data_IF_088720477810
#
_entry.id   IF_088720477810
#
_cell.length_a   1.000
_cell.length_b   1.000
_cell.length_c   1.000
_cell.angle_alpha   90.00
_cell.angle_beta   90.00
_cell.angle_gamma   90.00
#
_symmetry.space_group_name_H-M   'P 1'
#
loop_
_entity.id
_entity.type
_entity.pdbx_description
1 polymer ?
#
# COMPACT_ATOMS: atom_id res chain seq x y z
N UNK A 1 -57.40 34.93 31.10
CA UNK A 1 -57.51 33.56 31.23
C UNK A 1 -57.50 32.70 29.64
N UNK A 2 -55.79 32.01 29.60
CA UNK A 2 -55.87 30.86 29.79
C UNK A 2 -56.34 30.38 27.99
N UNK A 3 -55.38 29.66 27.75
CA UNK A 3 -54.41 28.62 27.85
C UNK A 3 -53.22 28.61 26.81
N UNK A 4 -52.47 28.00 27.06
CA UNK A 4 -50.98 27.52 25.83
C UNK A 4 -51.88 26.21 25.36
N UNK A 5 -51.56 26.28 24.23
CA UNK A 5 -50.84 24.70 23.59
C UNK A 5 -49.91 25.09 22.71
N UNK A 6 -48.68 24.10 23.36
CA UNK A 6 -47.91 24.12 22.67
C UNK A 6 -47.49 23.02 21.34
N UNK A 7 -46.98 23.15 20.16
CA UNK A 7 -46.18 22.02 19.29
C UNK A 7 -45.14 22.71 18.35
N UNK A 8 -44.18 22.90 19.08
CA UNK A 8 -42.96 22.72 19.03
C UNK A 8 -42.62 21.77 17.83
N UNK A 9 -42.68 21.67 16.74
CA UNK A 9 -41.31 20.31 16.15
C UNK A 9 -41.35 21.09 14.59
N UNK A 10 -39.66 21.05 14.88
CA UNK A 10 -38.58 20.91 14.06
C UNK A 10 -38.38 21.29 12.23
N UNK A 11 -38.26 22.54 12.20
CA UNK A 11 -37.55 22.47 10.51
C UNK A 11 -35.92 21.74 10.65
N UNK A 12 -36.79 20.20 9.99
CA UNK A 12 -35.42 19.13 9.37
C UNK A 12 -34.66 20.29 8.00
N UNK A 13 -33.61 20.68 8.31
CA UNK A 13 -33.21 20.90 7.03
C UNK A 13 -32.33 20.12 6.58
N UNK A 14 -33.01 19.62 5.12
CA UNK A 14 -32.25 18.94 4.92
C UNK A 14 -31.48 19.64 3.65
N UNK A 15 -30.30 19.45 4.65
CA UNK A 15 -28.62 19.82 4.05
C UNK A 15 -28.37 18.78 2.71
N UNK A 16 -29.34 18.78 1.86
CA UNK A 16 -29.08 17.44 0.77
C UNK A 16 -27.55 18.33 0.37
N UNK A 17 -26.25 17.43 1.09
CA UNK A 17 -24.86 18.14 0.33
C UNK A 17 -24.93 17.52 -1.33
N UNK A 18 -25.25 18.28 -1.90
CA UNK A 18 -25.04 18.14 -3.63
C UNK A 18 -23.81 17.19 -3.23
N UNK A 19 -23.55 15.84 -3.92
CA UNK A 19 -22.29 15.33 -4.04
C UNK A 19 -21.68 15.95 -5.12
N UNK A 20 -20.91 16.67 -5.43
CA UNK A 20 -20.45 16.91 -6.02
C UNK A 20 -19.74 15.88 -6.98
N UNK A 21 -20.17 15.98 -8.32
CA UNK A 21 -19.99 15.02 -9.02
C UNK A 21 -18.37 14.60 -9.53
N UNK A 22 -17.54 13.73 -9.08
CA UNK A 22 -15.99 13.42 -9.54
C UNK A 22 -15.73 14.00 -10.63
N UNK A 23 -15.05 14.90 -11.20
CA UNK A 23 -14.78 14.94 -12.81
C UNK A 23 -13.75 14.16 -12.99
N UNK A 24 -13.95 13.29 -13.97
CA UNK A 24 -12.86 12.79 -14.63
C UNK A 24 -11.75 12.85 -15.59
N UNK A 25 -10.84 13.24 -15.90
CA UNK A 25 -9.65 13.53 -16.53
C UNK A 25 -9.56 12.19 -17.31
N UNK A 26 -9.95 12.08 -18.81
CA UNK A 26 -9.28 10.76 -19.57
C UNK A 26 -8.45 10.15 -20.18
N UNK A 27 -7.92 9.23 -19.90
CA UNK A 27 -6.87 8.92 -20.19
C UNK A 27 -7.06 8.15 -22.27
N UNK A 28 -6.41 8.98 -22.71
CA UNK A 28 -6.28 8.33 -24.20
C UNK A 28 -5.68 6.87 -23.83
N UNK A 29 -6.02 5.86 -23.58
CA UNK A 29 -5.48 4.68 -23.57
C UNK A 29 -6.03 3.93 -25.12
N UNK A 30 -4.52 3.07 -25.38
CA UNK A 30 -4.12 2.79 -26.88
C UNK A 30 -5.12 1.25 -27.01
N UNK A 31 -5.61 1.55 -27.94
CA UNK A 31 -6.31 0.52 -28.84
C UNK A 31 -5.62 -0.90 -28.64
N UNK A 32 -6.17 -2.25 -28.70
CA UNK A 32 -5.17 -3.57 -28.15
C UNK A 32 -4.32 -3.76 -29.71
N UNK A 33 -4.68 -3.18 -30.79
CA UNK A 33 -3.69 -3.00 -31.58
C UNK A 33 -2.83 -2.14 -32.32
N UNK A 34 -3.18 -0.97 -31.54
CA UNK A 34 -2.13 -0.03 -31.10
C UNK A 34 -1.23 -0.40 -29.95
N UNK A 35 -1.36 -0.54 -29.22
CA UNK A 35 -0.80 -1.71 -28.22
C UNK A 35 0.31 -2.17 -28.34
N UNK A 36 0.33 -3.02 -29.50
CA UNK A 36 0.71 -4.23 -29.74
C UNK A 36 2.02 -3.57 -30.77
N UNK A 37 1.31 -2.37 -31.44
CA UNK A 37 2.43 -1.60 -31.99
C UNK A 37 3.16 -0.89 -31.50
N UNK A 38 2.92 0.18 -30.13
CA UNK A 38 3.77 0.35 -29.15
C UNK A 38 4.59 -0.79 -28.28
N UNK A 39 4.03 -2.11 -27.99
CA UNK A 39 5.33 -2.45 -27.65
C UNK A 39 6.27 -3.18 -28.15
N UNK A 40 6.20 -3.36 -29.87
CA UNK A 40 7.18 -3.57 -31.05
C UNK A 40 8.30 -2.73 -30.96
N UNK A 41 7.75 -0.95 -30.66
CA UNK A 41 8.41 -0.36 -31.02
C UNK A 41 9.10 -0.01 -29.75
N UNK A 42 8.69 0.17 -28.37
CA UNK A 42 8.96 -0.24 -27.50
C UNK A 42 10.65 -0.97 -27.25
N UNK A 43 10.23 -1.94 -27.19
CA UNK A 43 11.19 -3.11 -27.84
C UNK A 43 12.43 -3.10 -28.54
N UNK A 44 11.95 -2.30 -29.34
CA UNK A 44 13.24 -1.77 -30.67
C UNK A 44 14.28 -1.01 -30.72
N UNK A 45 13.61 -0.10 -29.51
CA UNK A 45 14.61 1.27 -28.99
C UNK A 45 15.24 0.66 -28.10
N UNK A 46 14.95 -0.26 -27.07
CA UNK A 46 15.92 -1.07 -25.61
C UNK A 46 17.18 -1.50 -26.15
N UNK A 47 18.25 -1.23 -25.72
CA UNK A 47 19.71 -1.49 -25.50
C UNK A 47 20.09 -2.74 -25.03
N UNK A 48 19.13 -3.10 -23.99
CA UNK A 48 19.22 -4.62 -23.54
C UNK A 48 17.67 -5.35 -23.89
N UNK A 49 17.49 -6.47 -23.95
CA UNK A 49 16.81 -7.38 -24.02
C UNK A 49 15.33 -7.10 -23.19
N UNK A 50 14.67 -6.91 -23.66
CA UNK A 50 13.36 -6.35 -22.81
C UNK A 50 11.85 -6.88 -23.11
N UNK A 51 11.06 -7.27 -21.76
CA UNK A 51 9.35 -7.50 -22.70
C UNK A 51 8.82 -6.38 -22.38
N UNK A 52 8.35 -5.33 -23.03
CA UNK A 52 7.71 -4.47 -22.93
C UNK A 52 6.32 -5.26 -22.47
N UNK A 53 5.98 -4.64 -20.92
CA UNK A 53 4.84 -5.22 -20.30
C UNK A 53 3.47 -4.03 -20.23
N UNK A 54 2.54 -4.46 -21.02
CA UNK A 54 1.54 -3.09 -20.28
C UNK A 54 1.36 -3.02 -19.11
N UNK A 55 1.17 -1.52 -18.10
CA UNK A 55 0.87 -1.79 -17.15
C UNK A 55 0.01 -0.65 -16.55
N UNK A 56 -0.64 -0.87 -15.81
CA UNK A 56 -2.00 -0.34 -15.55
C UNK A 56 -1.55 0.93 -14.62
N UNK A 57 -1.17 1.99 -14.29
CA UNK A 57 -1.29 3.13 -13.73
C UNK A 57 -2.54 3.70 -13.04
N UNK A 58 -2.98 3.51 -11.87
CA UNK A 58 -4.25 4.22 -11.42
C UNK A 58 -4.06 5.14 -10.71
N UNK A 59 -4.76 5.97 -10.56
CA UNK A 59 -4.43 7.41 -10.06
C UNK A 59 -5.61 7.91 -9.23
N UNK A 60 -5.15 9.06 -8.19
CA UNK A 60 -6.03 8.90 -6.97
C UNK A 60 -6.97 10.21 -7.29
N UNK A 61 -7.93 9.87 -6.40
CA UNK A 61 -8.88 11.52 -6.15
C UNK A 61 -8.05 12.99 -5.99
N UNK A 62 -7.81 14.13 -6.79
CA UNK A 62 -7.60 14.98 -6.25
C UNK A 62 -8.13 15.65 -6.36
N UNK A 63 -8.08 17.10 -4.88
CA UNK A 63 -8.98 18.52 -5.17
C UNK A 63 -7.99 19.27 -5.81
N UNK A 64 -8.90 20.07 -6.84
CA UNK A 64 -8.46 21.56 -6.90
C UNK A 64 -8.30 22.77 -6.49
N UNK A 65 -8.08 23.96 -6.51
CA UNK A 65 -7.83 25.27 -5.73
C UNK A 65 -9.01 25.28 -5.78
N UNK A 66 -10.34 25.40 -6.27
CA UNK A 66 -11.56 25.66 -6.12
C UNK A 66 -12.39 24.33 -5.40
N UNK A 67 -11.62 23.30 -4.70
CA UNK A 67 -12.24 22.35 -4.13
C UNK A 67 -12.82 21.20 -4.58
N UNK A 68 -12.93 21.85 -6.55
CA UNK A 68 -13.64 20.63 -6.96
C UNK A 68 -13.01 19.17 -6.88
N UNK A 69 -13.50 17.53 -7.00
CA UNK A 69 -12.46 16.60 -6.84
C UNK A 69 -12.68 16.34 -8.20
N UNK A 70 -11.39 16.02 -8.66
CA UNK A 70 -11.18 15.08 -10.02
C UNK A 70 -10.07 13.55 -10.04
N UNK A 71 -10.26 12.79 -10.61
CA UNK A 71 -9.67 11.83 -10.90
C UNK A 71 -8.92 11.53 -12.34
N UNK A 72 -7.67 11.52 -12.60
CA UNK A 72 -7.23 11.13 -13.84
C UNK A 72 -7.74 9.11 -14.03
N UNK A 73 -8.38 8.87 -15.23
CA UNK A 73 -8.48 7.68 -15.36
C UNK A 73 -7.41 7.04 -15.70
N UNK A 74 -7.38 5.32 -15.72
CA UNK A 74 -6.10 4.41 -15.76
C UNK A 74 -5.63 4.87 -16.68
N UNK A 75 -4.24 4.80 -16.85
CA UNK A 75 -3.48 5.05 -17.92
C UNK A 75 -2.81 3.52 -18.17
N UNK A 76 -2.67 3.32 -18.85
CA UNK A 76 -1.97 2.19 -19.61
C UNK A 76 -0.67 2.52 -20.11
N UNK A 77 0.77 2.24 -19.77
CA UNK A 77 1.96 1.97 -20.21
C UNK A 77 2.88 1.03 -20.66
N UNK A 78 3.38 0.32 -21.55
CA UNK A 78 4.01 -0.62 -21.69
C UNK A 78 5.45 -0.54 -21.22
N UNK A 79 5.71 -1.27 -20.28
CA UNK A 79 7.43 -0.42 -19.55
C UNK A 79 8.08 -1.69 -19.52
N UNK A 80 9.58 -1.15 -20.48
CA UNK A 80 10.17 -2.22 -21.12
C UNK A 80 11.25 -2.67 -19.83
N UNK A 81 10.72 -4.14 -19.46
CA UNK A 81 11.19 -4.93 -18.54
C UNK A 81 12.42 -5.49 -18.75
N UNK A 82 13.07 -5.21 -18.12
CA UNK A 82 14.69 -6.12 -18.90
C UNK A 82 14.11 -7.79 -18.35
N UNK A 83 14.63 -8.51 -19.63
CA UNK A 83 14.24 -10.12 -19.54
C UNK A 83 15.59 -10.79 -18.73
N UNK A 84 15.52 -11.66 -18.11
CA UNK A 84 16.66 -12.22 -17.41
C UNK A 84 18.24 -12.18 -18.46
N UNK A 85 18.08 -12.64 -19.81
CA UNK A 85 19.18 -12.16 -20.33
C UNK A 85 19.18 -10.93 -20.74
N UNK A 86 18.49 -10.23 -20.68
CA UNK A 86 18.63 -8.63 -20.08
C UNK A 86 19.53 -8.01 -18.84
N UNK A 87 19.28 -8.59 -18.21
CA UNK A 87 19.61 -8.32 -16.71
C UNK A 87 21.18 -9.05 -16.69
N UNK A 88 21.25 -10.09 -17.60
CA UNK A 88 23.17 -10.45 -17.99
C UNK A 88 23.99 -9.64 -18.48
N UNK A 89 23.06 -9.04 -19.76
CA UNK A 89 23.92 -8.13 -20.45
C UNK A 89 23.99 -6.67 -19.66
N UNK A 90 23.00 -6.45 -19.09
CA UNK A 90 23.89 -5.48 -18.19
C UNK A 90 25.03 -5.37 -16.98
N UNK A 91 24.80 -6.69 -16.63
CA UNK A 91 25.55 -7.17 -15.58
C UNK A 91 27.21 -7.15 -16.44
N UNK A 92 27.10 -7.77 -18.22
CA UNK A 92 28.62 -8.01 -18.67
C UNK A 92 28.85 -6.87 -19.10
N UNK A 93 28.23 -5.60 -19.53
CA UNK A 93 28.22 -4.37 -19.95
C UNK A 93 29.18 -3.96 -18.80
N UNK A 94 29.06 -3.65 -17.45
CA UNK A 94 29.47 -3.00 -16.73
C UNK A 94 28.81 -1.74 -16.16
N UNK A 95 29.71 -0.90 -15.43
CA UNK A 95 29.46 0.75 -15.98
C UNK A 95 27.97 0.97 -15.23
N UNK A 96 27.22 2.47 -15.07
CA UNK A 96 26.27 2.63 -14.55
C UNK A 96 25.22 1.79 -14.28
N UNK A 97 24.81 1.16 -15.81
CA UNK A 97 24.01 0.04 -15.48
C UNK A 97 24.06 -1.15 -14.18
N UNK A 98 24.86 -1.73 -14.38
CA UNK A 98 25.62 -2.45 -13.03
C UNK A 98 25.90 -1.96 -12.28
N UNK A 99 26.21 -0.77 -11.40
CA UNK A 99 26.08 0.22 -10.44
C UNK A 99 24.75 0.14 -9.75
N UNK A 100 23.50 0.46 -10.62
CA UNK A 100 22.24 0.30 -10.25
C UNK A 100 21.44 -0.45 -9.69
N UNK A 101 21.94 -1.64 -10.73
CA UNK A 101 21.65 -2.68 -10.33
C UNK A 101 22.08 -3.67 -9.34
N UNK A 102 23.44 -3.32 -8.85
CA UNK A 102 24.16 -3.82 -7.33
C UNK A 102 23.39 -2.85 -6.43
N UNK A 103 22.90 -1.54 -6.59
CA UNK A 103 22.20 -0.59 -5.65
C UNK A 103 20.99 -1.11 -5.36
N UNK A 104 20.21 -1.65 -6.51
CA UNK A 104 18.79 -2.34 -6.42
C UNK A 104 18.79 -3.29 -5.22
N UNK A 105 19.96 -4.51 -5.99
CA UNK A 105 20.05 -5.55 -4.98
C UNK A 105 20.90 -4.79 -2.80
N UNK A 106 21.44 -4.49 -3.13
CA UNK A 106 21.97 -4.12 -1.54
C UNK A 106 20.75 -3.46 -1.21
N UNK A 107 19.81 -2.97 -1.53
CA UNK A 107 18.85 -1.86 -1.07
C UNK A 107 17.99 -3.20 -0.32
N UNK A 108 17.62 -4.12 -1.16
CA UNK A 108 16.81 -5.39 -0.67
C UNK A 108 17.49 -6.60 0.36
N UNK A 109 18.78 -6.41 0.38
CA UNK A 109 19.70 -6.29 2.08
C UNK A 109 19.13 -5.30 3.11
N UNK A 110 19.66 -4.13 2.61
CA UNK A 110 19.46 -3.18 3.94
C UNK A 110 18.12 -3.40 4.33
N UNK A 111 17.07 -3.68 3.84
CA UNK A 111 15.63 -2.88 4.45
C UNK A 111 15.90 -4.48 5.03
N UNK A 112 15.74 -5.66 4.83
CA UNK A 112 15.85 -7.21 5.55
C UNK A 112 16.27 -6.57 6.48
N UNK A 113 17.70 -6.26 6.82
CA UNK A 113 18.43 -5.71 8.23
C UNK A 113 17.58 -4.64 8.58
N UNK A 114 16.91 -3.86 8.09
CA UNK A 114 16.48 -2.86 8.94
C UNK A 114 15.32 -3.46 9.53
N UNK A 115 14.11 -4.10 9.45
CA UNK A 115 13.60 -5.05 9.63
C UNK A 115 13.75 -5.90 10.80
N UNK A 116 15.01 -6.28 11.08
CA UNK A 116 15.42 -7.11 11.90
C UNK A 116 15.79 -6.36 12.95
N UNK A 117 16.42 -5.20 12.98
CA UNK A 117 16.42 -4.25 14.39
C UNK A 117 15.41 -3.88 14.45
N UNK A 118 14.74 -3.36 13.83
CA UNK A 118 13.15 -3.26 14.13
C UNK A 118 12.38 -4.14 14.92
N UNK A 119 12.14 -5.34 14.71
CA UNK A 119 12.44 -6.79 15.17
C UNK A 119 12.61 -6.87 16.75
N UNK A 120 14.08 -6.60 17.23
CA UNK A 120 14.65 -7.23 18.29
C UNK A 120 15.61 -5.48 18.34
N UNK A 121 14.93 -4.67 19.58
CA UNK A 121 16.04 -3.93 19.79
C UNK A 121 17.12 -4.47 20.70
N UNK A 122 17.62 -5.45 21.22
CA UNK A 122 18.65 -5.97 21.28
C UNK A 122 19.49 -6.39 20.45
N UNK A 123 19.10 -6.61 19.13
CA UNK A 123 20.30 -6.78 18.17
C UNK A 123 21.51 -5.86 18.13
N UNK A 124 22.70 -6.08 17.84
CA UNK A 124 23.94 -5.52 17.83
C UNK A 124 25.02 -6.32 16.84
N UNK A 125 25.94 -6.03 16.58
CA UNK A 125 26.67 -6.84 15.61
C UNK A 125 27.66 -8.13 15.95
N UNK A 126 27.85 -8.12 17.10
CA UNK A 126 28.03 -9.56 18.15
C UNK A 126 26.71 -10.33 17.73
N UNK A 127 25.42 -10.37 17.63
CA UNK A 127 24.45 -11.36 17.67
C UNK A 127 23.66 -10.92 16.19
N UNK A 128 23.63 -10.52 15.46
CA UNK A 128 23.35 -9.71 13.97
C UNK A 128 23.04 -11.60 13.65
N UNK A 129 21.79 -12.08 12.96
CA UNK A 129 21.47 -13.33 12.17
C UNK A 129 21.90 -12.70 10.77
N UNK A 130 23.17 -12.97 10.63
CA UNK A 130 23.60 -12.52 9.50
C UNK A 130 23.20 -13.43 8.40
N UNK A 131 22.83 -14.80 8.66
CA UNK A 131 22.45 -15.84 7.83
C UNK A 131 21.04 -15.48 6.95
N UNK A 132 20.04 -14.55 8.23
CA UNK A 132 18.54 -14.06 7.48
C UNK A 132 19.32 -12.86 6.15
N UNK A 133 20.26 -12.68 6.17
CA UNK A 133 20.25 -11.69 5.18
C UNK A 133 20.91 -12.04 3.79
N UNK A 134 20.97 -13.56 3.96
CA UNK A 134 21.08 -14.11 2.49
C UNK A 134 20.14 -13.78 1.43
N UNK A 135 20.79 -13.70 0.14
CA UNK A 135 19.61 -13.27 -0.99
C UNK A 135 18.72 -14.61 -0.76
N UNK A 136 19.56 -16.28 -0.26
CA UNK A 136 18.51 -17.45 -0.51
C UNK A 136 17.04 -17.15 0.28
N UNK A 137 17.94 -17.18 1.72
CA UNK A 137 16.96 -16.75 2.45
C UNK A 137 15.43 -15.62 1.82
N UNK A 138 16.23 -14.10 1.54
CA UNK A 138 15.02 -13.85 1.62
C UNK A 138 14.19 -13.94 0.49
N UNK A 139 14.51 -14.26 -0.86
CA UNK A 139 14.17 -14.80 -1.95
C UNK A 139 13.02 -16.08 -1.79
N UNK A 140 13.07 -16.83 -0.37
CA UNK A 140 12.30 -17.87 -0.06
C UNK A 140 11.64 -17.54 1.06
N UNK A 141 11.52 -15.78 1.92
CA UNK A 141 10.67 -15.63 2.48
C UNK A 141 8.89 -15.85 1.97
N UNK A 142 8.07 -15.56 3.18
CA UNK A 142 6.52 -15.18 2.19
C UNK A 142 7.14 -13.88 1.27
N UNK A 143 6.42 -13.81 0.16
CA UNK A 143 5.99 -12.97 -0.36
C UNK A 143 5.50 -11.40 -0.29
N UNK A 144 4.55 -11.58 0.97
CA UNK A 144 4.76 -10.05 1.68
C UNK A 144 5.80 -9.92 2.38
N UNK A 145 6.21 -10.63 3.04
CA UNK A 145 7.27 -10.77 3.95
C UNK A 145 8.61 -10.06 3.35
N UNK A 146 8.66 -10.28 1.79
CA UNK A 146 9.85 -10.22 0.96
C UNK A 146 9.65 -8.41 0.80
N UNK A 147 10.27 -7.52 1.71
CA UNK A 147 9.95 -6.19 1.41
C UNK A 147 11.61 -5.46 0.00
N UNK A 148 10.76 -4.98 -0.33
CA UNK A 148 11.63 -4.88 -2.08
C UNK A 148 10.99 -4.62 -3.45
N UNK A 149 9.29 -5.29 -3.59
CA UNK A 149 8.00 -4.89 -4.40
C UNK A 149 7.42 -4.40 -3.58
N UNK A 150 7.52 -3.48 -2.27
CA UNK A 150 6.87 -3.06 -1.56
C UNK A 150 5.69 -2.28 -2.20
N UNK A 151 4.33 -2.00 -1.71
CA UNK A 151 3.07 -0.61 -1.67
C UNK A 151 4.05 0.45 -1.67
N UNK A 152 3.85 1.05 -2.91
CA UNK A 152 4.85 2.71 -2.46
C UNK A 152 4.46 3.90 -1.45
N UNK A 153 4.93 4.29 -1.24
CA UNK A 153 4.86 5.48 -0.33
C UNK A 153 3.66 6.37 -0.35
N UNK A 154 3.34 6.63 -1.44
CA UNK A 154 2.36 7.18 -2.14
C UNK A 154 1.24 6.64 -1.61
N UNK A 155 0.80 5.54 -2.04
CA UNK A 155 -0.30 4.28 -1.99
C UNK A 155 -0.83 4.43 -0.38
N UNK A 156 0.22 3.97 0.71
CA UNK A 156 0.49 4.23 1.83
C UNK A 156 -0.26 5.33 2.31
N UNK A 157 0.22 6.68 2.16
CA UNK A 157 -0.36 8.27 2.48
C UNK A 157 -1.94 8.43 2.50
N UNK A 158 -2.20 7.70 0.96
CA UNK A 158 -3.69 7.52 0.52
C UNK A 158 -4.35 6.85 1.25
N UNK A 159 -3.86 5.78 1.47
CA UNK A 159 -4.75 4.75 2.70
C UNK A 159 -5.18 5.29 3.97
N UNK A 160 -3.91 5.67 4.75
CA UNK A 160 -4.29 6.78 6.09
C UNK A 160 -5.06 7.62 5.68
N UNK A 161 -5.41 8.48 4.70
CA UNK A 161 -6.39 9.59 4.63
C UNK A 161 -7.59 9.25 4.29
N UNK A 162 -7.71 8.05 3.23
CA UNK A 162 -9.37 7.60 3.10
C UNK A 162 -9.91 6.67 4.12
N UNK A 163 -9.01 6.08 5.11
CA UNK A 163 -9.58 5.11 6.25
C UNK A 163 -9.87 6.33 7.16
N UNK A 164 -9.03 7.39 7.38
CA UNK A 164 -9.51 7.99 8.47
C UNK A 164 -10.58 8.71 7.98
N UNK A 165 -11.34 9.06 6.49
CA UNK A 165 -12.16 9.65 6.33
C UNK A 165 -13.47 9.04 5.94
N UNK A 166 -13.54 7.31 5.26
CA UNK A 166 -14.39 6.14 5.37
C UNK A 166 -14.42 6.14 6.99
N UNK A 167 -13.68 5.53 8.16
CA UNK A 167 -14.20 5.46 9.44
C UNK A 167 -14.85 6.07 10.21
N UNK A 168 -14.66 7.82 10.01
CA UNK A 168 -15.18 8.89 10.89
C UNK A 168 -16.57 8.85 10.16
N UNK A 169 -17.38 8.55 9.01
CA UNK A 169 -18.51 8.51 8.51
C UNK A 169 -19.40 6.84 8.93
N UNK A 170 -18.27 5.78 8.95
CA UNK A 170 -19.02 4.76 9.08
C UNK A 170 -19.37 4.34 10.41
N UNK A 171 -18.48 4.85 11.53
CA UNK A 171 -18.25 4.55 12.85
C UNK A 171 -18.38 5.40 13.94
N UNK A 172 -19.39 5.14 15.06
CA UNK A 172 -19.01 5.87 16.04
C UNK A 172 -18.03 6.40 16.65
N UNK A 173 -16.78 6.26 16.06
CA UNK A 173 -15.45 6.57 16.78
C UNK A 173 -14.66 7.59 16.84
N UNK A 174 -14.31 8.58 17.27
CA UNK A 174 -13.81 9.80 17.61
C UNK A 174 -12.56 10.39 16.28
N UNK A 175 -12.61 10.99 15.60
CA UNK A 175 -11.05 11.58 14.63
C UNK A 175 -10.07 11.10 15.38
N UNK A 176 -9.33 11.14 16.57
CA UNK A 176 -8.58 10.88 17.61
C UNK A 176 -8.72 9.32 17.09
N UNK A 177 -9.18 8.30 17.92
CA UNK A 177 -9.10 6.97 17.63
C UNK A 177 -9.38 6.23 16.46
N UNK A 178 -9.63 7.03 15.91
CA UNK A 178 -9.49 6.80 14.23
C UNK A 178 -8.02 7.13 13.73
N UNK A 179 -7.75 8.07 14.23
CA UNK A 179 -6.38 8.81 13.27
C UNK A 179 -5.26 7.93 14.23
N UNK A 180 -4.96 7.18 15.61
CA UNK A 180 -4.49 6.52 16.13
C UNK A 180 -4.66 5.46 15.12
N UNK A 181 -5.85 4.50 15.35
CA UNK A 181 -5.40 2.95 14.16
C UNK A 181 -4.47 3.69 12.77
N UNK A 182 -4.89 4.56 12.43
CA UNK A 182 -4.76 4.70 10.82
C UNK A 182 -2.72 4.90 11.12
N UNK A 183 -2.44 5.81 12.17
CA UNK A 183 -0.79 5.53 12.37
C UNK A 183 -0.50 4.26 12.59
N UNK A 184 -1.11 3.21 13.57
CA UNK A 184 -0.59 1.96 13.57
C UNK A 184 -0.55 1.16 12.31
N UNK A 185 -1.21 1.49 11.50
CA UNK A 185 -1.46 0.76 9.95
C UNK A 185 -0.58 1.16 9.25
N UNK A 186 -0.04 2.57 9.58
CA UNK A 186 0.78 3.35 8.48
C UNK A 186 2.39 2.86 9.21
N UNK A 187 2.80 2.36 10.49
CA UNK A 187 3.81 2.07 10.88
C UNK A 187 3.61 0.17 10.86
N UNK A 188 2.75 -0.14 9.91
CA UNK A 188 2.97 -1.37 9.35
C UNK A 188 2.77 -2.51 10.66
N UNK A 189 2.10 -2.02 11.83
CA UNK A 189 1.58 -2.77 13.12
C UNK A 189 2.80 -3.16 14.08
N UNK A 190 4.13 -2.41 13.70
CA UNK A 190 5.48 -2.48 14.40
C UNK A 190 4.73 -2.58 15.41
N UNK A 191 4.83 -1.18 16.59
CA UNK A 191 4.56 -1.31 17.38
C UNK A 191 3.29 -1.97 18.00
N UNK A 192 2.88 -2.61 17.52
CA UNK A 192 1.80 -3.02 18.36
C UNK A 192 1.30 -5.09 18.05
N UNK A 193 3.10 -5.27 17.48
CA UNK A 193 3.56 -6.68 16.92
C UNK A 193 3.10 -7.47 17.82
N UNK A 194 3.27 -7.63 19.45
CA UNK A 194 2.78 -8.33 20.31
C UNK A 194 1.89 -8.43 21.16
N UNK A 195 0.77 -7.49 20.80
CA UNK A 195 -0.55 -6.83 21.52
C UNK A 195 -1.42 -7.12 20.99
N UNK A 196 -1.50 -8.51 20.91
CA UNK A 196 -2.47 -9.42 20.50
C UNK A 196 -4.35 -9.20 20.72
N UNK A 197 -4.24 -8.39 21.93
CA UNK A 197 -6.09 -7.62 21.79
C UNK A 197 -5.86 -6.74 21.01
N UNK A 198 -4.78 -5.28 21.30
CA UNK A 198 -5.02 -4.14 20.16
C UNK A 198 -5.23 -5.08 18.24
N UNK A 199 -3.92 -6.02 17.73
CA UNK A 199 -4.20 -6.58 16.73
C UNK A 199 -5.56 -6.69 16.48
N UNK A 200 -6.46 -7.73 17.44
CA UNK A 200 -7.81 -8.06 16.99
C UNK A 200 -8.38 -7.15 16.69
N UNK A 201 -8.67 -6.07 17.63
CA UNK A 201 -9.46 -4.42 17.39
C UNK A 201 -8.91 -4.10 15.92
N UNK A 202 -7.58 -3.61 15.07
CA UNK A 202 -7.28 -3.32 14.34
C UNK A 202 -7.58 -4.41 13.12
N UNK A 203 -7.70 -5.62 13.58
CA UNK A 203 -8.36 -6.82 12.47
C UNK A 203 -10.08 -6.31 11.96
N UNK A 204 -10.50 -5.60 13.59
CA UNK A 204 -11.85 -5.53 12.96
C UNK A 204 -12.21 -4.32 12.32
N UNK A 205 -11.60 -3.31 12.53
CA UNK A 205 -11.89 -1.99 12.38
C UNK A 205 -10.75 -1.90 10.75
N UNK A 206 -10.28 -2.71 9.99
CA UNK A 206 -9.58 -3.19 8.52
C UNK A 206 -10.50 -3.72 8.01
N UNK A 207 -11.81 -4.96 8.71
CA UNK A 207 -12.86 -5.14 8.22
C UNK A 207 -13.83 -4.15 7.96
N UNK A 208 -13.92 -3.29 8.68
CA UNK A 208 -14.90 -2.49 8.84
C UNK A 208 -15.16 -1.43 7.70
N UNK A 209 -13.65 -1.39 7.10
CA UNK A 209 -13.19 -0.46 6.16
C UNK A 209 -13.28 -1.20 4.81
N UNK A 210 -13.15 -2.19 5.03
CA UNK A 210 -12.93 -3.22 4.13
C UNK A 210 -14.52 -3.51 3.25
N UNK A 211 -15.68 -3.58 4.19
CA UNK A 211 -17.17 -3.20 3.73
C UNK A 211 -17.62 -1.96 3.57
N UNK A 212 -16.81 -0.74 3.95
CA UNK A 212 -17.58 0.59 3.61
C UNK A 212 -17.86 0.71 2.69
N UNK A 213 -18.83 1.01 1.61
CA UNK A 213 -19.23 1.20 0.78
C UNK A 213 -18.40 2.60 -0.37
N UNK A 214 -18.38 3.79 1.26
CA UNK A 214 -17.06 4.37 0.96
C UNK A 214 -15.65 4.39 0.44
N UNK A 215 -15.53 3.45 1.13
CA UNK A 215 -13.87 2.59 0.85
C UNK A 215 -13.24 2.42 -0.26
N UNK A 216 -12.18 3.14 -0.89
CA UNK A 216 -11.04 3.21 -2.28
C UNK A 216 -10.80 1.52 -2.22
N UNK A 217 -11.35 0.44 -2.24
CA UNK A 217 -11.00 -0.86 -2.12
C UNK A 217 -9.63 -0.67 -3.11
N UNK A 218 -10.37 -0.62 -4.54
CA UNK A 218 -9.49 -1.40 -5.71
C UNK A 218 -8.51 -0.17 -5.76
N UNK A 219 -8.07 0.73 -4.97
CA UNK A 219 -6.91 1.63 -5.15
C UNK A 219 -5.84 0.64 -3.66
N UNK A 220 -6.54 0.56 -2.79
CA UNK A 220 -5.92 -0.14 -1.65
C UNK A 220 -6.24 -1.10 -1.37
N UNK A 221 -6.00 -2.13 -2.06
CA UNK A 221 -6.33 -3.66 -2.13
C UNK A 221 -4.86 -4.38 -1.76
N UNK A 222 -4.00 -3.85 -2.30
CA UNK A 222 -3.00 -3.90 -1.69
C UNK A 222 -2.21 -4.09 0.06
N UNK A 223 -2.58 -3.15 0.17
CA UNK A 223 -2.22 -2.23 1.42
C UNK A 223 -3.26 -3.02 2.62
N UNK A 224 -4.56 -3.46 2.13
CA UNK A 224 -5.57 -4.19 2.73
C UNK A 224 -5.30 -5.73 3.52
N UNK A 225 -4.66 -6.27 1.86
CA UNK A 225 -4.28 -7.59 2.13
C UNK A 225 -2.87 -7.60 2.92
N UNK A 226 -1.95 -6.70 3.12
CA UNK A 226 -0.23 -6.60 3.41
C UNK A 226 -1.27 -6.78 5.23
N UNK A 227 -1.79 -5.85 5.22
CA UNK A 227 -2.45 -5.51 6.78
C UNK A 227 -3.08 -6.66 7.38
N UNK A 228 -3.89 -7.47 6.75
CA UNK A 228 -4.57 -8.63 6.88
C UNK A 228 -3.23 -9.24 7.11
N UNK A 229 -2.58 -10.07 6.07
CA UNK A 229 -1.82 -11.14 6.75
C UNK A 229 -0.30 -10.65 7.74
N UNK A 230 -0.11 -10.08 7.49
CA UNK A 230 0.83 -9.29 8.82
C UNK A 230 0.23 -9.28 10.41
N UNK A 231 -1.39 -8.65 10.44
CA UNK A 231 -2.14 -9.18 11.72
C UNK A 231 -2.22 -10.52 11.83
N UNK A 232 -2.45 -11.48 11.16
CA UNK A 232 -2.84 -12.89 11.15
C UNK A 232 -1.10 -13.38 11.62
N UNK A 233 0.03 -13.28 11.13
CA UNK A 233 1.14 -13.30 10.94
C UNK A 233 1.26 -12.65 12.63
N UNK A 234 1.57 -12.05 13.10
CA UNK A 234 1.79 -11.52 14.58
C UNK A 234 0.83 -12.07 15.50
N UNK A 235 -0.34 -12.41 15.01
CA UNK A 235 -1.26 -13.48 16.27
C UNK A 235 -0.67 -14.44 16.18
N UNK A 236 0.08 -14.84 15.30
CA UNK A 236 0.49 -16.42 15.44
C UNK A 236 1.83 -16.70 15.88
N UNK A 237 2.64 -15.74 15.30
CA UNK A 237 4.15 -15.46 16.23
C UNK A 237 4.52 -15.76 17.49
N UNK A 238 3.75 -15.18 18.05
CA UNK A 238 3.69 -15.63 19.48
C UNK A 238 3.40 -17.05 20.14
N UNK A 239 3.22 -17.96 19.05
CA UNK A 239 2.98 -18.86 19.42
C UNK A 239 4.67 -19.84 18.99
N UNK A 240 5.01 -19.58 18.30
CA UNK A 240 6.47 -20.56 17.86
C UNK A 240 7.49 -20.12 18.08
N UNK A 241 7.69 -18.70 19.42
CA UNK A 241 8.66 -18.15 20.03
C UNK A 241 9.08 -18.79 21.14
N UNK A 242 8.36 -19.76 21.90
CA UNK A 242 8.27 -20.57 22.92
C UNK A 242 8.54 -21.98 22.65
N UNK A 243 8.78 -22.29 21.50
CA UNK A 243 9.12 -24.00 20.52
C UNK A 243 10.75 -24.08 20.46
N UNK A 244 10.78 -22.85 20.03
CA UNK A 244 12.85 -23.35 20.00
C UNK A 244 13.30 -22.62 21.28
N UNK A 245 13.12 -22.38 22.32
CA UNK A 245 13.86 -22.16 23.63
C UNK A 245 13.82 -23.46 25.03
N UNK A 246 13.17 -24.49 24.42
CA UNK A 246 12.99 -25.58 25.27
C UNK A 246 13.97 -26.36 24.50
#
# INVERSE_FOLDING_TARGET
MSEQQDTTTVETGNNVVEKQELKIIPAENPTKEELATIVAEVRSQMKVETVPTPTEFTFRKQKDDSGIEYKRDTLVVPLPIPTINGVLSIIEEGGKGAELLREAVTEVIKTQARSLISEDEKLNAANFPYDQLSWDFIANMPKASRKGGGIPKEIWEGFVKDYIEVMQEVTDKTLEQVTFAAKLFNAKLQPVKTNKKVLSVLEEQLGVYANAEQANLEEFAEVIEFLAEKITTFKETSESSILEAL
#
